data_IF_092924490065
#
_entry.id   IF_092924490065
#
_cell.length_a   1.000
_cell.length_b   1.000
_cell.length_c   1.000
_cell.angle_alpha   90.00
_cell.angle_beta   90.00
_cell.angle_gamma   90.00
#
_symmetry.space_group_name_H-M   'P 1'
#
loop_
_entity.id
_entity.type
_entity.pdbx_description
1 polymer ?
#
# COMPACT_ATOMS: atom_id res chain seq x y z
N UNK A 1 9.16 -8.14 -5.37
CA UNK A 1 8.59 -7.68 -4.36
C UNK A 1 10.47 -7.56 -2.99
N UNK A 2 9.87 -6.58 -2.39
CA UNK A 2 10.52 -6.10 -1.13
C UNK A 2 10.01 -6.03 0.11
N UNK A 3 8.41 -5.75 0.02
CA UNK A 3 8.30 -5.74 1.64
C UNK A 3 6.74 -6.09 1.10
N UNK A 4 5.98 -5.95 2.45
CA UNK A 4 4.42 -6.12 2.38
C UNK A 4 4.25 -5.56 3.95
N UNK A 5 3.07 -4.95 3.83
CA UNK A 5 1.98 -4.49 4.79
C UNK A 5 0.88 -5.35 5.11
N UNK A 6 0.35 -5.55 5.90
CA UNK A 6 -1.05 -6.12 6.25
C UNK A 6 -2.14 -5.16 6.94
N UNK A 7 -3.22 -5.03 6.24
CA UNK A 7 -4.39 -3.87 7.04
C UNK A 7 -5.50 -3.87 6.38
N UNK A 8 -6.49 -3.24 6.98
CA UNK A 8 -7.93 -2.94 5.91
C UNK A 8 -7.60 -1.28 5.17
N UNK A 9 -7.25 -1.64 4.09
CA UNK A 9 -6.93 -0.46 3.45
C UNK A 9 -8.04 -0.15 2.57
N UNK A 10 -8.78 -0.58 2.43
CA UNK A 10 -10.36 -0.16 1.45
C UNK A 10 -11.33 -0.03 2.47
N UNK A 11 -11.53 -0.20 3.76
CA UNK A 11 -12.56 -0.10 4.93
C UNK A 11 -13.53 -0.89 4.34
N UNK A 12 -13.52 -2.22 4.41
CA UNK A 12 -14.56 -3.10 4.06
C UNK A 12 -14.54 -4.77 5.32
N UNK A 13 -13.54 -3.78 5.87
CA UNK A 13 -13.65 -4.90 7.75
C UNK A 13 -12.31 -6.41 7.26
N UNK A 14 -11.95 -5.95 6.16
CA UNK A 14 -11.28 -7.53 5.60
C UNK A 14 -9.84 -6.84 5.81
N UNK A 15 -8.87 -7.83 5.82
CA UNK A 15 -7.54 -8.10 5.37
C UNK A 15 -6.79 -7.61 4.40
N UNK A 16 -6.24 -6.48 3.61
CA UNK A 16 -5.87 -6.57 2.21
C UNK A 16 -4.33 -6.69 2.56
N UNK A 17 -3.61 -6.68 1.32
CA UNK A 17 -2.10 -6.99 1.74
C UNK A 17 -1.69 -5.70 0.38
N UNK A 18 -0.37 -5.00 1.03
CA UNK A 18 0.41 -3.84 -0.10
C UNK A 18 1.37 -4.73 0.09
N UNK A 19 2.23 -4.18 -1.17
CA UNK A 19 3.54 -4.64 -1.93
C UNK A 19 4.02 -3.99 -2.41
N UNK A 20 5.32 -3.62 -2.14
CA UNK A 20 6.50 -2.68 -2.58
C UNK A 20 7.09 -3.63 -3.76
N UNK A 21 6.64 -3.77 -5.31
CA UNK A 21 7.25 -4.01 -6.21
C UNK A 21 8.60 -3.10 -6.45
N UNK A 22 9.67 -3.44 -6.19
CA UNK A 22 10.69 -2.27 -6.39
C UNK A 22 11.09 -2.59 -7.74
N UNK A 23 11.46 -4.00 -8.32
CA UNK A 23 12.11 -4.36 -9.85
C UNK A 23 10.80 -3.10 -10.85
N UNK A 24 9.58 -3.64 -10.57
CA UNK A 24 9.01 -2.72 -11.64
C UNK A 24 8.25 -1.35 -11.41
N UNK A 25 8.78 -0.52 -10.31
CA UNK A 25 8.24 0.53 -9.15
C UNK A 25 6.93 0.81 -9.23
N UNK A 26 6.14 0.07 -8.71
CA UNK A 26 5.33 0.18 -8.20
C UNK A 26 4.93 -0.52 -7.01
N UNK A 27 3.49 0.22 -6.11
CA UNK A 27 2.97 -1.04 -4.98
C UNK A 27 1.69 -1.24 -5.64
N UNK A 28 1.66 -2.58 -4.95
CA UNK A 28 0.04 -3.20 -5.50
C UNK A 28 -0.31 -3.49 -4.29
N UNK A 29 -1.78 -3.45 -4.38
CA UNK A 29 -2.89 -3.21 -3.04
C UNK A 29 -3.67 -4.58 -3.59
N UNK A 30 -3.42 -5.77 -2.78
CA UNK A 30 -4.58 -7.05 -2.84
C UNK A 30 -5.57 -6.98 -2.07
N UNK A 31 -7.02 -6.79 -2.73
CA UNK A 31 -7.89 -6.47 -1.65
C UNK A 31 -8.86 -7.85 -1.55
N UNK A 32 -8.58 -8.27 0.07
CA UNK A 32 -9.00 -9.56 0.55
C UNK A 32 -10.39 -9.43 0.74
N UNK A 33 -11.18 -10.67 1.01
CA UNK A 33 -12.74 -11.04 0.85
C UNK A 33 -12.81 -11.21 1.93
N UNK A 34 -12.06 -11.59 3.13
CA UNK A 34 -12.06 -11.90 4.65
C UNK A 34 -12.18 -13.92 4.47
N UNK A 35 -12.34 -14.30 3.07
CA UNK A 35 -12.22 -16.03 3.09
C UNK A 35 -10.64 -16.46 2.31
N UNK A 36 -9.56 -15.54 2.68
CA UNK A 36 -8.80 -15.95 2.31
C UNK A 36 -8.42 -15.97 0.78
N UNK A 37 -8.98 -14.79 0.59
CA UNK A 37 -8.63 -14.96 -1.25
C UNK A 37 -8.64 -13.24 -1.50
N UNK A 38 -8.40 -13.08 -2.70
CA UNK A 38 -7.86 -11.79 -3.16
C UNK A 38 -8.42 -11.90 -4.24
N UNK A 39 -9.34 -10.83 -4.49
CA UNK A 39 -10.66 -10.22 -5.47
C UNK A 39 -10.32 -9.15 -6.05
N UNK A 40 -9.52 -8.02 -5.93
CA UNK A 40 -9.12 -7.21 -6.79
C UNK A 40 -7.68 -6.77 -6.39
N UNK A 41 -6.95 -6.48 -7.42
CA UNK A 41 -5.49 -5.65 -7.30
C UNK A 41 -5.76 -3.97 -7.93
N UNK A 42 -4.97 -3.60 -6.82
CA UNK A 42 -4.53 -1.91 -7.50
C UNK A 42 -3.24 -2.12 -7.57
N UNK A 43 -3.03 -0.60 -8.22
CA UNK A 43 -1.58 -0.82 -9.11
C UNK A 43 -0.87 0.99 -8.84
N UNK A 44 -0.14 1.38 -8.13
CA UNK A 44 0.34 2.53 -8.32
C UNK A 44 1.79 2.98 -8.69
N UNK A 45 1.74 3.03 -9.82
CA UNK A 45 3.60 3.88 -10.12
C UNK A 45 3.90 4.66 -8.52
N UNK A 46 5.02 4.37 -8.72
CA UNK A 46 6.21 4.96 -8.41
C UNK A 46 7.06 5.90 -8.74
N UNK A 47 7.20 5.48 -10.23
CA UNK A 47 8.09 5.73 -10.96
C UNK A 47 8.28 7.70 -10.79
N UNK A 48 10.13 7.69 -11.02
CA UNK A 48 10.83 7.00 -11.04
C UNK A 48 12.14 6.54 -10.14
N UNK A 49 10.70 6.24 -8.91
CA UNK A 49 11.57 5.61 -7.80
C UNK A 49 11.32 4.20 -7.50
N UNK A 50 12.14 3.72 -6.46
CA UNK A 50 11.64 2.12 -6.80
C UNK A 50 11.71 1.73 -5.06
N UNK A 51 10.06 1.57 -5.01
CA UNK A 51 9.88 0.80 -3.58
C UNK A 51 10.28 0.06 -2.79
N UNK A 52 10.79 0.65 -1.76
CA UNK A 52 11.88 -0.49 -1.02
C UNK A 52 11.20 -0.86 0.48
N UNK A 53 10.73 -0.09 1.17
CA UNK A 53 10.17 -0.78 2.30
C UNK A 53 8.53 0.00 2.75
N UNK A 54 7.52 -0.49 3.09
CA UNK A 54 5.67 -0.44 3.21
C UNK A 54 5.49 -0.24 4.79
N UNK A 55 4.99 0.60 5.27
CA UNK A 55 4.60 0.50 6.86
C UNK A 55 2.99 1.15 6.76
N UNK A 56 2.30 0.57 7.89
CA UNK A 56 1.02 1.04 7.64
C UNK A 56 0.50 1.89 9.51
N UNK A 57 -0.16 2.56 9.51
CA UNK A 57 -0.59 2.99 10.62
C UNK A 57 -1.40 4.41 10.85
N UNK A 58 -2.25 4.75 11.56
CA UNK A 58 -3.15 5.93 11.81
C UNK A 58 -2.02 7.16 11.35
N UNK A 59 -1.78 7.76 10.14
CA UNK A 59 -0.85 8.70 10.04
C UNK A 59 -1.27 10.37 9.91
N UNK A 60 -2.76 9.99 9.46
CA UNK A 60 -3.15 11.44 9.04
C UNK A 60 -4.25 11.42 10.09
N UNK A 61 -4.29 10.96 11.04
CA UNK A 61 -5.99 11.12 12.01
C UNK A 61 -7.29 11.06 11.45
N UNK A 62 -7.61 10.39 9.97
CA UNK A 62 -8.73 10.27 9.13
C UNK A 62 -9.56 9.36 9.59
N UNK A 63 -9.80 8.74 10.89
CA UNK A 63 -9.79 7.11 10.81
C UNK A 63 -9.28 5.89 10.12
N UNK A 64 -8.59 6.20 9.28
CA UNK A 64 -8.41 4.69 8.44
C UNK A 64 -6.95 4.95 8.71
N UNK A 65 -6.63 3.25 8.07
CA UNK A 65 -5.38 2.91 8.01
C UNK A 65 -4.35 3.46 6.81
N UNK A 66 -3.40 4.55 6.97
CA UNK A 66 -2.34 4.70 5.96
C UNK A 66 -0.90 3.89 5.79
N UNK A 67 -0.94 3.99 4.18
CA UNK A 67 0.50 3.37 3.96
C UNK A 67 1.55 4.70 3.74
N UNK A 68 2.73 4.18 4.42
CA UNK A 68 4.09 4.69 4.09
C UNK A 68 5.22 4.29 3.59
N UNK A 69 5.35 4.66 2.30
CA UNK A 69 6.70 4.03 1.37
C UNK A 69 7.35 4.42 1.35
N UNK A 70 9.11 4.14 1.76
CA UNK A 70 9.99 4.38 1.85
C UNK A 70 10.89 4.45 -0.08
N UNK A 71 11.13 4.89 -0.88
CA UNK A 71 11.53 4.81 -2.67
C UNK A 71 13.09 4.80 -2.10
N UNK A 72 13.63 4.09 -3.34
CA UNK A 72 15.19 3.89 -3.22
C UNK A 72 15.15 4.72 -4.53
N UNK A 73 16.36 5.89 -4.82
CA UNK A 73 16.41 6.50 -5.95
C UNK A 73 16.01 7.87 -5.45
N UNK A 74 14.90 8.30 -4.72
CA UNK A 74 14.06 9.95 -4.91
C UNK A 74 14.31 10.16 -3.26
N UNK A 75 15.05 9.47 -2.25
CA UNK A 75 14.62 9.20 -0.89
C UNK A 75 13.47 10.55 -0.52
N UNK A 76 12.40 10.01 -0.94
CA UNK A 76 10.85 10.39 -0.52
C UNK A 76 10.20 9.81 0.34
N UNK A 77 9.51 9.99 1.09
CA UNK A 77 8.08 9.16 2.06
C UNK A 77 6.93 10.09 1.25
N UNK A 78 6.47 8.81 0.98
CA UNK A 78 4.88 9.40 -0.02
C UNK A 78 3.92 8.22 1.19
N UNK A 79 2.93 9.65 1.57
CA UNK A 79 1.79 9.05 2.82
C UNK A 79 0.55 8.80 2.00
N UNK A 80 -0.42 8.02 1.24
CA UNK A 80 -1.54 7.62 0.59
C UNK A 80 -2.82 7.27 1.59
N UNK A 81 -3.24 8.16 1.62
CA UNK A 81 -5.18 7.92 2.49
C UNK A 81 -5.94 8.16 1.18
N UNK A 82 -6.31 6.73 1.18
CA UNK A 82 -7.39 6.75 0.11
C UNK A 82 -8.53 7.65 0.30
N UNK A 83 -9.11 8.34 -0.23
CA UNK A 83 -10.61 8.87 -0.47
C UNK A 83 -11.15 8.30 -1.38
N UNK A 84 -12.17 7.67 -1.24
CA UNK A 84 -12.74 6.51 -2.59
C UNK A 84 -13.86 7.39 -2.96
N UNK A 85 -13.51 8.29 -3.82
CA UNK A 85 -14.20 9.48 -4.84
C UNK A 85 -14.32 8.75 -6.09
#
# INVERSE_FOLDING_TARGET
>A
PYSIAIGDFNDDTFLDIAVANHGINKIGILIGNGYGNFVSQFNYSTDPACPYSIGSGGFNQDDRLDIAITNDGTNNIALSSWLWE
#
